data_IF_690816995841
#
_entry.id   IF_690816995841
#
_cell.length_a   1.000
_cell.length_b   1.000
_cell.length_c   1.000
_cell.angle_alpha   90.00
_cell.angle_beta   90.00
_cell.angle_gamma   90.00
#
_symmetry.space_group_name_H-M   'P 1'
#
loop_
_entity.id
_entity.type
_entity.pdbx_description
1 polymer ?
#
# COMPACT_ATOMS: atom_id res chain seq x y z
N UNK A 1 23.16 28.00 35.09
CA UNK A 1 22.63 27.95 33.44
C UNK A 1 21.25 27.01 33.65
N UNK A 2 20.10 28.21 32.64
CA UNK A 2 18.97 27.23 33.05
C UNK A 2 18.95 25.63 32.30
N UNK A 3 18.86 24.52 33.04
CA UNK A 3 18.32 23.67 32.27
C UNK A 3 17.33 23.67 31.70
N UNK A 4 17.43 23.49 30.56
CA UNK A 4 16.09 23.60 29.18
C UNK A 4 15.73 21.86 29.24
N UNK A 5 14.90 21.19 30.04
CA UNK A 5 14.91 19.58 29.38
C UNK A 5 13.70 19.31 28.50
N UNK A 6 13.46 20.32 27.36
CA UNK A 6 12.90 20.44 26.13
C UNK A 6 13.56 20.61 24.76
N UNK A 7 14.87 21.20 25.76
CA UNK A 7 15.76 21.54 23.86
C UNK A 7 16.15 20.42 23.63
N UNK A 8 16.27 18.86 24.31
CA UNK A 8 16.74 17.88 23.45
C UNK A 8 15.62 17.10 23.22
N UNK A 9 14.06 17.56 23.00
CA UNK A 9 13.12 16.68 22.20
C UNK A 9 13.38 17.38 20.96
N UNK A 10 13.91 18.45 20.26
CA UNK A 10 14.53 18.73 18.77
C UNK A 10 15.53 17.67 18.46
N UNK A 11 16.54 17.78 19.22
CA UNK A 11 17.35 16.36 18.93
C UNK A 11 16.94 15.25 18.38
N UNK A 12 15.90 14.82 19.88
CA UNK A 12 15.23 13.41 19.59
C UNK A 12 14.58 13.40 18.56
N UNK A 13 13.62 14.66 18.10
CA UNK A 13 12.71 14.36 17.01
C UNK A 13 13.60 14.53 15.62
N UNK A 14 14.94 15.24 15.55
CA UNK A 14 15.61 15.54 14.45
C UNK A 14 16.33 14.02 13.88
N UNK A 15 16.35 13.01 15.15
CA UNK A 15 17.13 11.89 14.81
C UNK A 15 15.84 10.81 14.61
N UNK A 16 15.53 10.68 15.75
CA UNK A 16 14.08 9.56 15.54
C UNK A 16 13.14 9.76 14.42
N UNK A 17 12.84 10.79 14.09
CA UNK A 17 11.77 10.92 13.47
C UNK A 17 11.40 10.42 11.98
N UNK A 18 12.69 10.71 11.27
CA UNK A 18 13.00 10.34 9.81
C UNK A 18 12.56 8.70 9.77
N UNK A 19 13.04 7.59 10.66
CA UNK A 19 13.37 6.32 10.71
C UNK A 19 11.40 5.73 11.60
N UNK A 20 11.07 6.84 12.39
CA UNK A 20 9.24 7.23 12.15
C UNK A 20 8.82 6.79 11.21
N UNK A 21 8.94 8.05 9.94
CA UNK A 21 8.22 8.49 9.31
C UNK A 21 8.31 7.50 8.27
N UNK A 22 9.77 6.57 8.29
CA UNK A 22 10.37 5.74 7.11
C UNK A 22 9.58 4.15 7.27
N UNK A 23 9.43 4.13 8.94
CA UNK A 23 9.32 3.01 9.05
C UNK A 23 7.37 2.56 9.23
N UNK A 24 6.56 3.90 9.46
CA UNK A 24 5.14 4.16 9.29
C UNK A 24 4.79 3.92 7.44
N UNK A 25 5.33 4.49 6.87
CA UNK A 25 5.59 4.23 5.08
C UNK A 25 5.93 3.13 4.51
N UNK A 26 6.72 2.39 5.36
CA UNK A 26 6.68 0.52 5.05
C UNK A 26 5.90 0.06 5.40
N UNK A 27 5.11 -0.19 6.49
CA UNK A 27 3.85 -0.48 7.41
C UNK A 27 2.44 -0.43 6.10
N UNK A 28 2.78 1.19 5.90
CA UNK A 28 1.37 1.35 5.58
C UNK A 28 1.29 0.64 4.01
N UNK A 29 1.84 0.47 3.60
CA UNK A 29 2.35 -0.41 2.00
C UNK A 29 2.05 -1.45 1.94
N UNK A 30 2.30 -2.50 3.14
CA UNK A 30 2.14 -4.09 3.15
C UNK A 30 0.77 -3.91 3.95
N UNK A 31 0.05 -2.74 4.62
CA UNK A 31 -1.26 -3.03 4.44
C UNK A 31 -2.28 -2.68 3.44
N UNK A 32 -2.17 -2.13 2.41
CA UNK A 32 -2.34 -2.40 1.12
C UNK A 32 -2.84 -4.19 0.82
N UNK A 33 -4.03 -4.40 1.24
CA UNK A 33 -4.54 -5.61 1.08
C UNK A 33 -4.09 -6.29 -0.78
N UNK A 34 -3.04 -6.77 -0.40
CA UNK A 34 -2.68 -7.76 -1.52
C UNK A 34 -3.27 -8.37 -1.96
N UNK A 35 -4.62 -8.82 -2.42
CA UNK A 35 -5.29 -9.94 -2.40
C UNK A 35 -4.43 -11.68 -3.03
N UNK A 36 -3.68 -12.45 -2.18
CA UNK A 36 -2.82 -13.35 -2.46
C UNK A 36 -3.45 -13.94 -4.41
N UNK A 37 -4.52 -13.90 -4.35
CA UNK A 37 -5.62 -13.98 -5.51
C UNK A 37 -6.39 -13.01 -6.04
N UNK A 38 -5.29 -11.87 -5.86
CA UNK A 38 -6.19 -10.80 -7.04
C UNK A 38 -7.82 -10.82 -6.73
N UNK A 39 -8.30 -10.14 -7.58
CA UNK A 39 -9.99 -9.90 -7.18
C UNK A 39 -10.22 -10.97 -8.17
N UNK A 40 -10.50 -12.12 -7.23
CA UNK A 40 -10.85 -13.39 -7.37
C UNK A 40 -12.36 -14.00 -7.80
N UNK A 41 -12.83 -13.43 -8.55
CA UNK A 41 -14.15 -13.69 -8.73
C UNK A 41 -14.39 -14.37 -9.99
N UNK A 42 -15.58 -15.10 -10.79
CA UNK A 42 -16.04 -15.28 -11.68
C UNK A 42 -16.17 -14.40 -12.36
N UNK A 43 -15.87 -14.44 -13.86
CA UNK A 43 -15.48 -13.55 -14.75
C UNK A 43 -16.54 -12.99 -14.94
N UNK A 44 -17.83 -11.61 -15.50
CA UNK A 44 -19.02 -11.44 -15.76
C UNK A 44 -19.46 -11.83 -17.20
N UNK A 45 -20.70 -12.05 -17.58
CA UNK A 45 -20.92 -12.29 -19.16
C UNK A 45 -20.06 -11.01 -19.79
N UNK A 46 -20.31 -9.90 -19.71
CA UNK A 46 -19.40 -8.76 -20.88
C UNK A 46 -18.14 -8.91 -20.80
N UNK A 47 -17.54 -9.82 -19.94
CA UNK A 47 -16.06 -10.19 -19.74
C UNK A 47 -15.81 -11.35 -20.20
N UNK A 48 -16.76 -12.19 -20.72
CA UNK A 48 -16.84 -13.65 -21.52
C UNK A 48 -17.01 -13.51 -22.21
N UNK A 49 -17.67 -12.15 -22.78
CA UNK A 49 -18.17 -12.49 -24.99
C UNK A 49 -17.05 -11.52 -25.61
N UNK A 50 -15.38 -11.68 -24.69
CA UNK A 50 -14.72 -10.78 -25.34
C UNK A 50 -13.86 -12.66 -26.11
N UNK A 51 -13.94 -13.75 -24.86
CA UNK A 51 -13.21 -15.01 -25.44
C UNK A 51 -14.52 -15.85 -26.22
N UNK A 52 -15.77 -15.20 -26.53
CA UNK A 52 -16.68 -16.19 -27.29
C UNK A 52 -16.35 -16.09 -28.89
N UNK A 53 -15.46 -17.62 -29.29
CA UNK A 53 -15.64 -17.95 -30.64
C UNK A 53 -16.36 -17.87 -31.05
N UNK A 54 -16.35 -16.72 -31.97
CA UNK A 54 -17.33 -16.84 -33.07
C UNK A 54 -17.79 -17.60 -34.22
N UNK A 55 -16.68 -18.24 -34.58
CA UNK A 55 -16.13 -19.21 -35.52
C UNK A 55 -16.85 -18.77 -37.11
N UNK A 56 -15.89 -19.24 -37.83
CA UNK A 56 -16.75 -18.45 -39.42
C UNK A 56 -17.53 -19.94 -39.73
N UNK A 57 -18.76 -19.63 -38.80
CA UNK A 57 -19.59 -20.17 -39.96
C UNK A 57 -20.61 -18.81 -40.97
N UNK A 58 -19.66 -18.89 -42.12
CA UNK A 58 -19.92 -18.37 -43.03
C UNK A 58 -21.39 -19.09 -43.75
#
# INVERSE_FOLDING_TARGET
MPYVPWSWCVTAALTFLPVGVTLLAFMSRFSTKQSLHGDARFANERELRLFEYRGEYQ
#
